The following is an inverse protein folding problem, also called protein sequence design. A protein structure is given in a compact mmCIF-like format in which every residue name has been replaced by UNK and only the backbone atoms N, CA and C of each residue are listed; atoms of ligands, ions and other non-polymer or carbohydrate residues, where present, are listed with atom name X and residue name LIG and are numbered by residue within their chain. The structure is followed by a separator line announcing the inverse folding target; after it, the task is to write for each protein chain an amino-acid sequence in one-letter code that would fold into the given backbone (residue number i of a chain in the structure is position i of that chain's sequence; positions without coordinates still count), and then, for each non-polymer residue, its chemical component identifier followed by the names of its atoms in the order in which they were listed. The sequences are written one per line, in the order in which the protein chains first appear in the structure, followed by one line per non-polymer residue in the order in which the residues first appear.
data_IF_854754792439
#
_entry.id   IF_854754792439
#
_cell.length_a   1.000
_cell.length_b   1.000
_cell.length_c   1.000
_cell.angle_alpha   90.00
_cell.angle_beta   90.00
_cell.angle_gamma   90.00
#
_symmetry.space_group_name_H-M   'P 1'
#
loop_
_entity.id
_entity.type
_entity.pdbx_description
1 polymer ?
#
# COMPACT_ATOMS: atom_id res chain seq x y z
N UNK A 1 9.82 -31.37 1.79
CA UNK A 1 11.02 -30.77 1.72
C UNK A 1 11.46 -29.54 1.10
N UNK A 2 11.68 -28.28 0.95
CA UNK A 2 11.62 -27.29 1.96
C UNK A 2 10.25 -26.40 1.31
N UNK A 3 9.21 -25.83 1.78
CA UNK A 3 8.84 -24.62 0.76
C UNK A 3 8.81 -23.97 2.27
N UNK A 4 9.48 -23.75 3.21
CA UNK A 4 9.54 -22.82 4.58
C UNK A 4 10.20 -21.22 4.33
N UNK A 5 11.17 -21.14 3.38
CA UNK A 5 11.88 -19.96 3.44
C UNK A 5 11.27 -19.39 1.43
N UNK A 6 9.70 -19.27 1.41
CA UNK A 6 9.14 -18.65 0.51
C UNK A 6 9.46 -16.94 1.05
N UNK A 7 10.00 -16.13 0.54
CA UNK A 7 9.75 -14.58 1.52
C UNK A 7 8.87 -13.93 0.67
N UNK A 8 7.14 -13.58 1.44
CA UNK A 8 6.12 -12.75 0.84
C UNK A 8 6.63 -11.51 1.17
N UNK A 9 6.28 -10.73 0.33
CA UNK A 9 5.70 -9.20 0.50
C UNK A 9 4.95 -8.97 -0.34
N UNK A 10 3.57 -8.01 1.04
CA UNK A 10 2.46 -7.50 0.57
C UNK A 10 2.84 -6.18 0.77
N UNK A 11 2.45 -5.45 -0.30
CA UNK A 11 2.48 -3.56 -0.49
C UNK A 11 1.26 -3.62 -0.57
N UNK A 12 0.53 -2.63 0.39
CA UNK A 12 -0.75 -1.78 0.75
C UNK A 12 -0.37 -0.60 0.36
N UNK A 13 -1.54 0.19 -0.46
CA UNK A 13 -1.76 1.35 -1.12
C UNK A 13 -3.00 1.49 -0.61
N UNK A 14 -3.62 2.51 0.38
CA UNK A 14 -4.78 2.96 0.82
C UNK A 14 -4.65 4.34 0.32
N UNK A 15 -5.64 4.85 -0.21
CA UNK A 15 -6.30 6.20 -0.75
C UNK A 15 -6.84 6.95 0.36
N UNK A 16 -5.90 8.03 0.87
CA UNK A 16 -6.16 9.06 2.01
C UNK A 16 -6.95 10.40 2.03
N UNK A 17 -7.57 10.57 0.46
CA UNK A 17 -8.45 11.46 0.16
C UNK A 17 -9.31 12.35 0.94
N UNK A 18 -8.70 13.24 1.18
CA UNK A 18 -9.78 14.03 2.46
C UNK A 18 -10.81 14.81 2.02
N UNK A 19 -11.09 15.06 0.82
CA UNK A 19 -12.03 15.33 0.05
C UNK A 19 -13.22 14.22 0.18
N UNK A 20 -12.77 13.15 -0.19
CA UNK A 20 -13.83 11.71 -0.78
C UNK A 20 -14.14 11.35 0.79
N UNK A 21 -13.48 11.23 2.06
CA UNK A 21 -13.72 11.18 2.90
C UNK A 21 -14.06 11.41 3.94
N UNK A 22 -14.41 12.88 3.82
CA UNK A 22 -15.01 13.50 4.11
C UNK A 22 -16.71 14.19 3.71
N UNK A 23 -16.92 13.80 2.27
CA UNK A 23 -18.58 13.29 1.66
C UNK A 23 -18.47 12.28 2.25
N UNK A 24 -18.04 11.14 2.26
CA UNK A 24 -18.43 9.68 2.64
C UNK A 24 -18.72 10.12 4.23
N UNK A 25 -17.73 10.67 5.46
CA UNK A 25 -18.62 10.95 6.58
C UNK A 25 -19.59 11.45 6.83
N UNK A 26 -20.14 12.47 5.62
CA UNK A 26 -21.67 12.79 5.74
C UNK A 26 -22.75 11.97 5.25
N UNK A 27 -22.37 11.47 4.48
CA UNK A 27 -23.19 10.26 3.76
C UNK A 27 -23.49 8.73 4.90
N UNK A 28 -22.37 8.12 4.81
CA UNK A 28 -22.28 7.25 5.98
C UNK A 28 -21.23 7.39 7.02
N UNK A 29 -22.32 7.42 8.36
CA UNK A 29 -21.41 7.83 9.25
C UNK A 29 -20.66 6.40 10.55
N UNK A 30 -21.25 5.54 9.75
CA UNK A 30 -20.61 4.60 10.31
C UNK A 30 -19.30 3.85 9.18
N UNK A 31 -19.04 4.48 8.50
CA UNK A 31 -18.30 4.19 7.43
C UNK A 31 -16.86 5.30 7.83
N UNK A 32 -16.11 5.02 8.66
CA UNK A 32 -15.22 6.51 8.82
C UNK A 32 -13.74 6.01 7.94
N UNK A 33 -12.66 6.57 7.56
CA UNK A 33 -11.46 6.69 7.27
C UNK A 33 -11.13 4.90 8.66
N UNK A 34 -11.19 5.78 9.61
CA UNK A 34 -10.41 5.14 11.25
C UNK A 34 -10.38 3.62 11.02
N UNK A 35 -12.22 3.63 10.34
CA UNK A 35 -12.30 2.14 10.57
C UNK A 35 -11.88 0.98 9.77
N UNK A 36 -11.75 1.78 8.40
CA UNK A 36 -10.92 1.26 7.63
C UNK A 36 -9.26 1.17 7.43
N UNK A 37 -8.84 2.17 8.43
CA UNK A 37 -7.70 1.61 9.02
C UNK A 37 -7.29 0.58 9.48
N UNK A 38 -8.35 0.73 10.76
CA UNK A 38 -8.27 -0.59 11.47
C UNK A 38 -8.56 -1.57 10.88
N UNK A 39 -9.10 -1.60 9.96
CA UNK A 39 -9.24 -3.66 9.11
C UNK A 39 -8.21 -3.64 8.40
N UNK A 40 -7.72 -2.59 7.38
CA UNK A 40 -6.60 -2.53 6.99
C UNK A 40 -4.91 -3.03 8.20
N UNK A 41 -4.98 -2.51 9.40
CA UNK A 41 -3.97 -2.78 9.63
C UNK A 41 -4.19 -4.51 10.09
N UNK A 42 -5.24 -4.66 10.96
CA UNK A 42 -5.42 -6.03 11.32
C UNK A 42 -5.43 -7.15 10.06
N UNK A 43 -5.41 -6.41 9.18
CA UNK A 43 -5.21 -7.44 7.93
C UNK A 43 -3.82 -7.81 7.57
N UNK A 44 -3.05 -6.35 7.55
CA UNK A 44 -1.73 -6.70 7.39
C UNK A 44 -0.98 -7.23 8.96
N UNK A 45 -1.91 -7.08 10.15
CA UNK A 45 -0.97 -8.17 11.07
C UNK A 45 -1.34 -9.49 10.98
N UNK A 46 -2.75 -9.98 10.46
CA UNK A 46 -2.94 -11.33 10.25
C UNK A 46 -2.03 -11.69 9.02
N UNK A 47 -1.51 -11.10 7.91
CA UNK A 47 -0.74 -11.78 6.86
C UNK A 47 0.71 -11.61 7.31
N UNK A 48 0.66 -11.18 8.73
CA UNK A 48 2.23 -11.09 8.99
C UNK A 48 2.16 -12.19 10.25
N UNK A 49 1.26 -12.87 10.60
CA UNK A 49 0.84 -13.67 11.89
C UNK A 49 1.00 -15.12 10.83
N UNK A 50 0.18 -15.41 9.65
CA UNK A 50 0.35 -16.69 8.34
C UNK A 50 1.98 -17.20 8.67
N UNK A 51 3.02 -16.22 7.83
CA UNK A 51 4.30 -17.14 8.30
C UNK A 51 5.13 -15.96 8.63
N UNK A 52 6.25 -16.32 8.94
CA UNK A 52 7.32 -15.76 9.67
C UNK A 52 8.41 -14.68 9.24
N UNK A 53 8.38 -15.40 7.78
CA UNK A 53 8.86 -14.53 6.25
C UNK A 53 8.58 -13.61 5.69
N UNK A 54 7.26 -13.32 6.18
CA UNK A 54 6.46 -12.31 5.67
C UNK A 54 6.86 -10.94 5.81
N UNK A 55 6.64 -10.05 5.13
CA UNK A 55 6.98 -8.61 4.87
C UNK A 55 6.18 -8.07 4.60
N UNK A 56 5.75 -6.90 5.40
CA UNK A 56 4.22 -5.77 4.83
C UNK A 56 5.15 -4.47 4.21
N UNK A 57 4.30 -3.65 3.98
CA UNK A 57 4.89 -2.38 3.40
C UNK A 57 3.48 -1.67 3.24
N UNK A 58 3.36 -0.47 3.81
CA UNK A 58 1.92 0.62 3.99
C UNK A 58 2.62 1.71 3.06
N UNK A 59 1.51 2.30 2.27
CA UNK A 59 1.41 3.42 1.26
C UNK A 59 0.72 4.18 1.50
N UNK A 60 0.25 5.61 1.79
CA UNK A 60 -0.58 6.27 1.66
C UNK A 60 -0.64 7.09 0.32
N UNK A 61 -1.43 6.87 -0.10
CA UNK A 61 -1.69 7.99 -1.85
C UNK A 61 -2.61 9.11 -0.99
N UNK A 62 -1.85 10.31 -1.10
CA UNK A 62 -2.36 10.90 -1.03
C UNK A 62 -2.62 11.99 -2.42
N UNK A 63 -3.48 13.40 -2.82
CA UNK A 63 -3.92 14.30 -3.33
C UNK A 63 -2.33 15.48 -4.09
N UNK A 64 -1.65 15.43 -3.49
CA UNK A 64 -0.46 16.03 -3.11
C UNK A 64 1.17 15.58 -3.56
N UNK A 65 0.99 14.23 -2.35
CA UNK A 65 2.07 13.52 -2.33
C UNK A 65 1.74 11.98 -1.80
N UNK A 66 2.71 10.83 -2.13
CA UNK A 66 2.44 9.63 -1.41
C UNK A 66 3.95 9.41 -0.30
N UNK A 67 3.32 8.76 0.70
CA UNK A 67 4.16 8.60 2.36
C UNK A 67 4.25 7.39 2.34
N UNK A 68 5.73 6.86 2.33
CA UNK A 68 5.48 5.38 2.94
C UNK A 68 5.19 5.35 4.31
N UNK A 69 3.99 5.19 5.31
CA UNK A 69 3.89 4.93 6.19
C UNK A 69 4.76 3.74 7.05
N UNK A 70 4.91 2.39 6.12
CA UNK A 70 5.39 1.51 6.80
C UNK A 70 6.02 0.85 5.40
N UNK A 71 7.73 0.29 5.77
CA UNK A 71 8.74 0.44 6.51
C UNK A 71 8.55 2.07 6.92
N UNK A 72 8.86 2.79 7.87
CA UNK A 72 9.48 4.22 8.34
C UNK A 72 10.62 4.43 7.14
N UNK A 73 11.15 5.77 7.35
CA UNK A 73 12.37 6.22 6.08
C UNK A 73 13.52 6.11 6.62
N UNK A 74 13.14 5.79 8.04
CA UNK A 74 14.30 5.33 8.93
C UNK A 74 15.42 4.02 8.28
N UNK A 75 14.81 2.78 7.56
CA UNK A 75 15.56 1.70 7.04
C UNK A 75 16.83 3.16 6.34
N UNK A 76 16.44 3.34 5.46
CA UNK A 76 17.70 4.24 4.43
C UNK A 76 18.87 5.46 4.20
N UNK A 77 18.26 6.20 5.04
CA UNK A 77 19.65 7.05 5.39
C UNK A 77 20.47 6.85 6.74
N UNK A 78 22.02 6.39 6.52
CA UNK A 78 22.87 5.73 6.64
C UNK A 78 23.87 6.83 7.81
N UNK A 79 24.75 5.37 8.12
CA UNK A 79 25.91 5.35 9.00
C UNK A 79 26.01 6.57 10.50
N UNK A 80 26.13 5.65 11.69
CA UNK A 80 26.67 5.79 12.46
C UNK A 80 26.25 4.08 13.81
N UNK A 81 26.69 3.22 14.01
CA UNK A 81 26.62 2.70 15.05
C UNK A 81 25.35 2.11 15.95
N UNK A 82 25.37 1.00 15.90
CA UNK A 82 24.92 -0.16 17.11
C UNK A 82 23.16 0.26 16.97
N UNK A 83 22.40 -0.58 16.24
CA UNK A 83 22.31 -1.73 17.05
C UNK A 83 22.10 -2.80 15.90
N UNK A 84 21.65 -4.57 16.19
CA UNK A 84 21.42 -5.40 15.33
C UNK A 84 20.26 -5.43 15.50
N UNK A 85 19.10 -5.18 15.06
CA UNK A 85 17.38 -5.74 15.01
C UNK A 85 17.74 -6.61 14.35
N UNK A 86 18.79 -7.69 14.37
CA UNK A 86 18.81 -8.98 14.58
C UNK A 86 17.37 -9.60 15.33
N UNK A 87 16.30 -10.43 14.65
CA UNK A 87 15.42 -10.98 15.34
C UNK A 87 15.53 -11.64 17.08
N UNK A 88 14.97 -10.54 17.35
CA UNK A 88 14.15 -10.55 18.71
C UNK A 88 12.87 -11.54 18.06
N UNK A 89 12.93 -13.02 18.47
CA UNK A 89 11.43 -14.00 18.11
C UNK A 89 10.48 -13.83 18.75
N UNK A 90 10.72 -12.81 19.81
CA UNK A 90 9.03 -12.36 20.33
C UNK A 90 8.66 -11.35 20.62
N UNK A 91 9.15 -10.18 20.01
CA UNK A 91 8.66 -9.12 19.90
C UNK A 91 8.22 -8.75 18.60
N UNK A 92 7.94 -9.57 17.57
CA UNK A 92 7.39 -9.00 16.43
C UNK A 92 6.63 -8.08 16.42
N UNK A 93 5.19 -8.78 17.28
CA UNK A 93 4.08 -7.83 17.68
C UNK A 93 4.02 -6.96 17.87
N UNK A 94 5.22 -6.77 18.93
CA UNK A 94 5.03 -5.32 20.01
C UNK A 94 5.30 -4.57 18.85
N UNK A 95 6.22 -4.17 18.09
CA UNK A 95 7.23 -3.79 16.68
C UNK A 95 5.69 -3.44 15.79
N UNK A 96 4.39 -4.03 15.40
CA UNK A 96 3.78 -4.10 14.71
C UNK A 96 2.71 -3.43 15.74
N UNK A 97 2.43 -3.63 16.97
CA UNK A 97 1.69 -2.65 17.29
C UNK A 97 2.08 -1.22 17.11
N UNK A 98 3.37 -0.76 17.86
CA UNK A 98 4.34 0.31 17.97
C UNK A 98 4.12 1.10 16.20
N UNK A 99 3.83 0.29 14.90
CA UNK A 99 4.01 0.26 13.55
C UNK A 99 2.44 0.98 13.29
N UNK A 100 1.43 0.08 14.08
CA UNK A 100 0.15 1.07 14.13
C UNK A 100 0.07 2.42 14.32
N UNK A 101 0.77 2.27 15.56
CA UNK A 101 0.41 3.52 16.15
C UNK A 101 0.95 5.04 15.27
N UNK A 102 2.12 4.74 15.09
CA UNK A 102 3.23 5.17 14.00
C UNK A 102 1.97 5.58 12.75
N UNK A 103 1.57 4.88 11.97
CA UNK A 103 0.89 4.51 10.62
C UNK A 103 -0.37 6.10 11.27
N UNK A 104 -0.98 5.49 12.31
CA UNK A 104 -2.02 6.25 12.56
C UNK A 104 -1.98 7.72 12.69
N UNK A 105 -0.38 8.13 13.12
CA UNK A 105 -0.29 8.86 13.47
C UNK A 105 -0.08 9.84 12.66
N UNK A 106 1.09 9.23 11.47
CA UNK A 106 1.53 9.76 10.03
C UNK A 106 0.40 9.90 9.43
N UNK A 107 -0.77 9.12 9.02
CA UNK A 107 -2.07 9.50 8.42
C UNK A 107 -2.61 10.69 9.35
N UNK A 108 -2.59 10.69 10.20
CA UNK A 108 -3.30 12.39 11.05
C UNK A 108 -2.98 13.31 10.84
N UNK A 109 -1.37 13.25 10.90
CA UNK A 109 -0.15 14.48 10.26
C UNK A 109 -0.74 14.84 8.95
N UNK A 110 -0.62 14.24 8.17
CA UNK A 110 -0.90 14.35 6.66
C UNK A 110 -2.36 14.86 6.69
N UNK A 111 -3.29 14.37 6.98
CA UNK A 111 -4.62 15.08 7.22
C UNK A 111 -4.61 16.76 8.12
N UNK A 112 -3.64 16.88 9.27
CA UNK A 112 -3.75 17.95 9.47
C UNK A 112 -3.05 18.67 8.20
N UNK A 113 -2.41 18.20 7.59
CA UNK A 113 -1.06 19.39 6.88
C UNK A 113 -1.87 19.56 5.99
N UNK A 114 -2.65 18.60 5.43
CA UNK A 114 -3.65 18.98 4.27
C UNK A 114 -4.42 20.25 4.03
N UNK A 115 -3.59 21.72 3.51
CA UNK A 115 -4.41 22.60 3.51
C UNK A 115 -5.24 22.26 1.73
N UNK A 116 -6.30 22.50 1.75
CA UNK A 116 -7.17 22.00 0.65
C UNK A 116 -6.71 23.28 -0.70
N UNK A 117 -6.00 23.19 -1.25
CA UNK A 117 -5.42 23.77 -2.35
C UNK A 117 -5.70 23.64 -3.81
N UNK A 118 -7.26 23.73 -4.27
CA UNK A 118 -7.46 22.91 -4.95
C UNK A 118 -8.37 21.90 -5.26
N UNK A 119 -10.08 22.12 -5.91
CA UNK A 119 -10.39 21.48 -6.32
C UNK A 119 -10.32 20.66 -7.20
N UNK A 120 -9.00 19.88 -7.30
CA UNK A 120 -8.78 18.53 -7.67
C UNK A 120 -8.84 16.93 -6.58
N UNK A 121 -9.78 16.73 -6.47
CA UNK A 121 -10.01 15.29 -6.34
C UNK A 121 -8.85 14.14 -6.53
N UNK A 122 -8.08 14.40 -7.82
CA UNK A 122 -7.10 13.93 -8.34
C UNK A 122 -6.26 12.65 -6.97
N UNK A 123 -6.44 11.29 -7.08
CA UNK A 123 -5.32 10.79 -6.54
C UNK A 123 -4.08 10.52 -7.26
N UNK A 124 -2.89 10.55 -6.45
CA UNK A 124 -1.53 10.10 -7.45
C UNK A 124 -1.58 8.65 -6.94
N UNK A 125 -2.07 7.63 -7.60
CA UNK A 125 -2.57 6.54 -7.57
C UNK A 125 -0.96 5.83 -8.04
N UNK A 126 -0.97 6.64 -9.39
CA UNK A 126 0.34 5.87 -10.49
C UNK A 126 1.71 6.38 -9.30
N UNK A 127 1.91 7.72 -9.13
CA UNK A 127 3.32 7.58 -7.90
C UNK A 127 3.12 6.32 -6.94
N UNK A 128 2.07 6.78 -5.92
CA UNK A 128 2.14 5.08 -5.09
C UNK A 128 2.80 3.93 -5.69
N UNK A 129 2.07 3.30 -6.21
CA UNK A 129 2.05 1.98 -7.20
C UNK A 129 3.92 2.50 -7.90
N UNK A 130 4.22 3.19 -8.18
CA UNK A 130 5.86 3.73 -8.69
C UNK A 130 6.45 2.98 -7.36
N UNK A 131 6.42 3.82 -6.23
CA UNK A 131 6.66 3.69 -5.24
C UNK A 131 7.33 2.74 -4.75
N UNK A 132 5.79 1.82 -4.70
CA UNK A 132 5.46 0.63 -4.42
C UNK A 132 6.47 -0.74 -5.47
N UNK A 133 6.49 -0.79 -6.75
CA UNK A 133 7.22 -1.43 -7.15
C UNK A 133 9.11 -0.84 -7.25
N UNK A 134 9.44 0.04 -6.70
CA UNK A 134 10.98 0.64 -6.77
C UNK A 134 11.11 -0.10 -5.46
N UNK A 135 10.09 -0.03 -4.50
CA UNK A 135 10.52 -0.54 -3.29
C UNK A 135 10.59 -2.28 -3.72
N UNK A 136 9.79 -2.68 -3.65
CA UNK A 136 10.33 -4.27 -4.26
C UNK A 136 11.18 -4.91 -5.18
N UNK A 137 11.33 -4.10 -6.34
CA UNK A 137 12.47 -4.07 -7.03
C UNK A 137 13.78 -4.38 -5.75
N UNK A 138 14.01 -3.28 -5.09
CA UNK A 138 15.43 -2.86 -4.18
C UNK A 138 15.30 -3.96 -3.10
N UNK A 139 14.30 -4.76 -2.88
CA UNK A 139 14.37 -5.82 -1.76
C UNK A 139 14.66 -6.87 -2.89
N UNK A 140 14.12 -7.31 -4.00
CA UNK A 140 14.27 -8.46 -5.11
C UNK A 140 15.70 -8.66 -5.59
N UNK A 141 16.48 -7.55 -5.83
CA UNK A 141 18.20 -7.51 -5.65
C UNK A 141 18.69 -8.26 -4.51
N UNK A 142 18.43 -8.53 -3.62
CA UNK A 142 18.96 -9.29 -2.59
C UNK A 142 18.42 -10.64 -2.11
N UNK A 143 17.37 -10.97 -2.20
CA UNK A 143 16.50 -12.43 -2.46
C UNK A 143 15.23 -12.23 -2.99
N UNK A 144 14.54 -13.97 -3.79
CA UNK A 144 13.73 -13.91 -5.02
C UNK A 144 12.78 -14.16 -3.72
N UNK A 145 11.59 -13.13 -4.08
CA UNK A 145 10.74 -13.07 -3.18
C UNK A 145 9.01 -12.55 -4.24
N UNK A 146 7.72 -13.68 -3.32
CA UNK A 146 6.96 -13.41 -4.34
C UNK A 146 6.21 -11.91 -3.72
N UNK A 147 5.37 -11.29 -4.45
CA UNK A 147 5.56 -9.73 -4.16
C UNK A 147 3.88 -9.84 -4.86
N UNK A 148 2.96 -8.96 -4.23
CA UNK A 148 1.63 -8.48 -4.10
C UNK A 148 1.49 -7.65 -3.51
N UNK A 149 0.84 -6.72 -4.39
CA UNK A 149 0.78 -5.40 -4.72
C UNK A 149 -0.98 -5.17 -4.51
N UNK A 150 -1.56 -4.86 -3.03
CA UNK A 150 -3.08 -4.58 -2.64
C UNK A 150 -3.09 -3.23 -2.56
N UNK A 151 -4.31 -2.21 -3.85
CA UNK A 151 -4.71 -1.42 -3.67
C UNK A 151 -5.91 -1.11 -2.99
N UNK A 152 -5.78 -0.10 -2.06
CA UNK A 152 -7.38 0.05 -1.88
C UNK A 152 -7.63 1.45 -2.14
N UNK A 153 -8.51 1.92 -3.10
CA UNK A 153 -8.60 3.36 -3.76
C UNK A 153 -10.53 3.70 -3.25
N UNK A 154 -10.53 4.63 -2.73
CA UNK A 154 -11.66 5.56 -2.41
C UNK A 154 -12.51 6.30 -3.02
N UNK A 155 -11.36 7.56 -3.95
CA UNK A 155 -11.69 8.67 -5.03
C UNK A 155 -11.92 8.27 -6.22
N UNK A 156 -12.78 8.76 -7.16
CA UNK A 156 -12.55 9.06 -8.48
C UNK A 156 -11.04 8.87 -9.71
N UNK A 157 -11.67 8.12 -10.80
CA UNK A 157 -10.19 8.71 -11.22
C UNK A 157 -9.54 9.85 -12.24
N UNK A 158 -8.61 10.34 -12.20
CA UNK A 158 -8.40 11.42 -13.23
C UNK A 158 -7.88 10.51 -14.37
N UNK A 159 -8.47 10.79 -15.58
CA UNK A 159 -7.82 10.55 -17.25
C UNK A 159 -6.38 11.20 -17.10
N UNK A 160 -6.18 11.90 -16.22
CA UNK A 160 -4.74 12.85 -16.56
C UNK A 160 -3.87 12.11 -16.73
N UNK A 161 -3.99 10.79 -15.42
CA UNK A 161 -2.86 9.86 -14.79
C UNK A 161 -3.20 8.72 -15.57
N UNK A 162 -4.20 8.29 -16.32
CA UNK A 162 -4.06 6.93 -17.15
C UNK A 162 -2.92 6.50 -17.90
N UNK A 163 -2.13 7.33 -18.30
CA UNK A 163 -0.89 7.03 -19.24
C UNK A 163 0.24 6.69 -17.83
N UNK A 164 0.48 6.97 -17.11
CA UNK A 164 0.91 6.68 -16.15
C UNK A 164 0.73 5.42 -15.28
N UNK A 165 -0.51 5.31 -14.88
CA UNK A 165 -1.08 4.18 -14.21
C UNK A 165 -0.44 2.81 -15.50
N UNK A 166 -1.47 3.19 -16.50
CA UNK A 166 -0.76 1.96 -17.46
C UNK A 166 0.82 1.56 -17.65
N UNK A 167 1.51 2.68 -17.73
CA UNK A 167 3.20 2.50 -17.94
C UNK A 167 3.69 1.47 -16.64
N UNK A 168 3.10 1.92 -15.46
CA UNK A 168 3.20 1.58 -14.15
C UNK A 168 2.59 -0.35 -14.20
N UNK A 169 1.49 -0.54 -14.54
CA UNK A 169 0.83 -1.55 -14.45
C UNK A 169 1.55 -2.60 -15.92
N UNK A 170 1.75 -2.15 -16.60
CA UNK A 170 2.90 -3.49 -17.69
C UNK A 170 4.54 -3.46 -17.23
N UNK A 171 4.91 -2.44 -16.42
CA UNK A 171 5.62 -2.77 -15.60
C UNK A 171 5.74 -3.67 -14.35
N UNK A 172 4.82 -3.79 -13.62
CA UNK A 172 4.51 -4.95 -12.78
C UNK A 172 4.14 -6.22 -13.28
N UNK A 173 3.61 -6.31 -14.82
CA UNK A 173 3.24 -7.55 -15.07
C UNK A 173 4.89 -7.70 -15.88
N UNK A 174 5.78 -7.21 -16.17
CA UNK A 174 7.01 -7.53 -16.72
C UNK A 174 7.93 -8.19 -15.54
N UNK A 175 7.07 -7.95 -14.12
CA UNK A 175 7.82 -8.17 -12.42
C UNK A 175 7.17 -9.59 -12.25
N UNK A 176 6.75 -9.86 -13.14
CA UNK A 176 5.54 -10.86 -12.19
C UNK A 176 4.80 -10.77 -10.55
N UNK A 177 4.33 -9.75 -10.92
CA UNK A 177 3.95 -9.07 -9.07
C UNK A 177 2.22 -8.76 -9.60
N UNK A 178 1.87 -9.90 -8.87
CA UNK A 178 0.06 -9.60 -8.42
C UNK A 178 -0.46 -8.29 -8.07
N UNK A 179 -1.23 -7.71 -8.57
CA UNK A 179 -1.86 -6.29 -8.18
C UNK A 179 -2.98 -6.63 -8.14
N UNK A 180 -3.72 -6.47 -6.91
CA UNK A 180 -5.22 -6.86 -6.34
C UNK A 180 -5.63 -5.42 -6.15
N UNK A 181 -6.90 -5.07 -6.47
CA UNK A 181 -7.70 -3.51 -6.23
C UNK A 181 -8.83 -3.79 -5.63
N UNK A 182 -9.19 -3.12 -4.49
CA UNK A 182 -10.29 -2.80 -3.74
C UNK A 182 -11.35 -1.72 -3.80
N UNK A 183 -12.23 -1.20 -4.62
CA UNK A 183 -12.68 -0.09 -4.76
C UNK A 183 -13.92 0.62 -3.76
N UNK A 184 -14.20 1.40 -3.18
CA UNK A 184 -15.09 1.57 -2.01
C UNK A 184 -16.49 2.22 -2.64
N UNK A 185 -16.37 3.22 -3.58
CA UNK A 185 -17.47 3.94 -3.91
C UNK A 185 -17.67 3.62 -5.61
N UNK A 186 -17.08 4.18 -6.55
CA UNK A 186 -17.52 3.76 -7.73
C UNK A 186 -16.87 2.73 -8.90
N UNK A 187 -17.41 2.23 -8.83
CA UNK A 187 -16.73 1.04 -10.36
C UNK A 187 -15.86 1.83 -11.10
N UNK A 188 -14.66 1.44 -11.38
CA UNK A 188 -13.88 1.95 -12.31
C UNK A 188 -13.35 1.02 -13.20
N UNK A 189 -13.82 1.49 -14.71
CA UNK A 189 -13.57 0.54 -15.77
C UNK A 189 -12.57 0.63 -16.03
N UNK A 190 -11.49 1.43 -15.25
CA UNK A 190 -10.17 0.95 -15.58
C UNK A 190 -9.45 0.02 -14.81
N UNK A 191 -10.30 -0.36 -13.67
CA UNK A 191 -9.76 -1.12 -12.67
C UNK A 191 -10.15 -2.38 -13.10
N UNK A 192 -11.27 -2.73 -13.87
CA UNK A 192 -11.73 -3.99 -14.72
C UNK A 192 -11.32 -3.89 -15.85
N UNK A 193 -10.41 -3.69 -16.42
CA UNK A 193 -9.42 -3.72 -17.71
C UNK A 193 -8.17 -4.43 -16.51
N UNK A 194 -7.82 -3.80 -15.07
CA UNK A 194 -6.72 -4.52 -14.96
C UNK A 194 -7.16 -6.04 -14.32
N UNK A 195 -7.93 -6.48 -14.24
CA UNK A 195 -8.60 -7.86 -14.07
C UNK A 195 -8.54 -8.17 -15.14
N UNK A 196 -9.54 -7.68 -16.29
CA UNK A 196 -9.41 -8.41 -17.56
C UNK A 196 -8.30 -8.76 -17.97
N UNK A 197 -6.92 -8.29 -17.77
CA UNK A 197 -5.24 -7.83 -18.43
C UNK A 197 -4.78 -9.20 -17.73
N UNK A 198 -5.11 -9.42 -16.19
CA UNK A 198 -4.59 -10.27 -15.61
C UNK A 198 -4.95 -11.59 -16.17
N UNK A 199 -6.85 -11.51 -16.10
CA UNK A 199 -7.34 -12.72 -17.04
C UNK A 199 -7.15 -13.52 -18.23
N UNK A 200 -6.39 -12.93 -19.03
CA UNK A 200 -6.03 -13.07 -20.12
C UNK A 200 -4.97 -13.91 -19.95
N UNK A 201 -3.65 -13.98 -19.45
CA UNK A 201 -2.71 -14.51 -19.32
C UNK A 201 -2.87 -15.62 -18.48
N UNK A 202 -3.75 -16.28 -17.94
CA UNK A 202 -3.69 -17.69 -17.49
C UNK A 202 -3.02 -17.92 -15.80
N UNK A 203 -2.95 -16.81 -15.29
CA UNK A 203 -2.76 -16.73 -14.06
C UNK A 203 -3.66 -16.81 -12.69
N UNK A 204 -4.62 -17.99 -13.38
CA UNK A 204 -5.73 -18.56 -12.26
C UNK A 204 -5.67 -19.65 -12.63
N UNK A 205 -4.94 -20.39 -11.42
CA UNK A 205 -5.29 -21.78 -11.38
C UNK A 205 -5.22 -21.98 -10.39
#
# INVERSE_FOLDING_TARGET
MASEDELNLLVIVVDVNPIWWGQQGQREPEFTLCKCLDAIMVMGNSHMAMTRTNRLAVIASHCQDSHFLYPSKTWKSGDSGGDEISSSRDGKYELLAVANNLIAEEIRNIMAKTEVTGNSTDTLLAGSLAKALCCILSVKLGQEMKSRILVIKAADDCALQYMNFMNVIFAAQKQNILIDACVLDSDSGLLQQVHLCCCDTGLLT
#
